data_IF_719202830490
#
_entry.id   IF_719202830490
#
_cell.length_a   1.000
_cell.length_b   1.000
_cell.length_c   1.000
_cell.angle_alpha   90.00
_cell.angle_beta   90.00
_cell.angle_gamma   90.00
#
_symmetry.space_group_name_H-M   'P 1'
#
loop_
_entity.id
_entity.type
_entity.pdbx_description
1 polymer ?
#
# COMPACT_ATOMS: atom_id res chain seq x y z
N UNK A 1 3.47 -5.53 -35.07
CA UNK A 1 3.58 -6.25 -34.16
C UNK A 1 2.62 -6.70 -33.35
N UNK A 2 2.35 -7.01 -32.36
CA UNK A 2 1.57 -7.36 -31.59
C UNK A 2 1.83 -6.66 -30.01
N UNK A 3 1.48 -5.98 -29.67
CA UNK A 3 1.91 -5.27 -28.25
C UNK A 3 1.48 -5.98 -27.18
N UNK A 4 0.65 -6.94 -27.17
CA UNK A 4 0.70 -8.11 -25.94
C UNK A 4 2.02 -8.27 -24.98
N UNK A 5 3.03 -8.67 -25.94
CA UNK A 5 4.37 -8.86 -25.49
C UNK A 5 4.56 -7.95 -24.48
N UNK A 6 5.07 -7.05 -24.83
CA UNK A 6 5.41 -5.68 -24.16
C UNK A 6 4.94 -5.55 -22.47
N UNK A 7 3.53 -5.54 -22.86
CA UNK A 7 2.50 -5.04 -21.81
C UNK A 7 2.49 -5.73 -21.11
N UNK A 8 2.44 -7.54 -20.82
CA UNK A 8 2.59 -8.65 -20.48
C UNK A 8 4.27 -8.46 -19.13
N UNK A 9 4.89 -8.12 -20.33
CA UNK A 9 6.52 -7.42 -19.54
C UNK A 9 6.50 -6.67 -18.24
N UNK A 10 5.88 -5.27 -18.74
CA UNK A 10 5.46 -4.44 -17.61
C UNK A 10 4.83 -4.84 -16.95
N UNK A 11 3.53 -5.49 -16.93
CA UNK A 11 3.08 -6.38 -15.74
C UNK A 11 3.56 -7.21 -15.16
N UNK A 12 4.49 -7.91 -15.24
CA UNK A 12 5.29 -8.71 -14.80
C UNK A 12 6.09 -7.71 -13.51
N UNK A 13 6.69 -7.07 -14.53
CA UNK A 13 8.00 -6.11 -13.70
C UNK A 13 7.08 -5.35 -12.13
N UNK A 14 5.87 -5.06 -12.99
CA UNK A 14 5.25 -3.94 -11.54
C UNK A 14 4.66 -5.23 -10.41
N UNK A 15 4.53 -6.51 -11.03
CA UNK A 15 4.53 -7.21 -9.88
C UNK A 15 5.14 -7.61 -9.03
N UNK A 16 6.67 -7.99 -9.44
CA UNK A 16 7.52 -8.00 -8.86
C UNK A 16 8.13 -6.96 -8.19
N UNK A 17 7.63 -5.52 -8.47
CA UNK A 17 7.69 -4.19 -7.65
C UNK A 17 6.50 -4.51 -6.81
N UNK A 18 5.79 -4.85 -6.43
CA UNK A 18 4.42 -5.11 -5.57
C UNK A 18 5.08 -6.02 -4.77
N UNK A 19 5.70 -7.37 -5.16
CA UNK A 19 6.16 -8.32 -4.05
C UNK A 19 7.49 -7.60 -3.19
N UNK A 20 7.96 -6.93 -4.07
CA UNK A 20 9.18 -6.04 -3.26
C UNK A 20 8.58 -5.09 -2.11
N UNK A 21 7.81 -4.68 -2.01
CA UNK A 21 7.26 -3.89 -1.11
C UNK A 21 6.34 -4.58 -0.27
N UNK A 22 5.45 -5.32 -0.78
CA UNK A 22 5.23 -6.57 0.67
C UNK A 22 6.21 -6.72 1.60
N UNK A 23 7.85 -6.82 1.22
CA UNK A 23 8.71 -8.12 1.92
C UNK A 23 9.00 -6.70 2.76
N UNK A 24 9.06 -5.76 2.24
CA UNK A 24 9.47 -4.15 2.88
C UNK A 24 8.38 -3.78 4.08
N UNK A 25 6.99 -4.11 3.66
CA UNK A 25 6.16 -4.00 4.95
C UNK A 25 6.14 -4.83 5.94
N UNK A 26 6.00 -6.22 5.59
CA UNK A 26 7.16 -6.99 6.64
C UNK A 26 7.78 -6.98 7.91
N UNK A 27 8.75 -6.83 6.71
CA UNK A 27 10.41 -6.94 7.07
C UNK A 27 9.98 -5.65 8.03
N UNK A 28 9.28 -4.21 7.85
CA UNK A 28 9.62 -3.28 8.96
C UNK A 28 8.49 -3.24 10.28
N UNK A 29 7.71 -4.10 10.08
CA UNK A 29 6.83 -4.31 10.90
C UNK A 29 7.16 -5.79 11.83
N UNK A 30 8.11 -6.92 11.58
CA UNK A 30 8.59 -7.66 12.23
C UNK A 30 9.57 -7.23 12.63
N UNK A 31 10.61 -5.89 12.34
CA UNK A 31 11.99 -5.28 13.01
C UNK A 31 11.05 -4.63 13.92
N UNK A 32 10.15 -4.00 14.35
CA UNK A 32 9.69 -3.09 15.17
C UNK A 32 8.99 -4.27 16.38
N UNK A 33 8.40 -5.40 16.19
CA UNK A 33 8.25 -6.47 17.21
C UNK A 33 8.92 -7.05 17.49
N UNK A 34 10.18 -6.93 16.78
CA UNK A 34 11.14 -7.87 17.75
C UNK A 34 12.47 -7.01 18.04
N UNK A 35 12.12 -5.36 17.93
CA UNK A 35 13.15 -4.59 18.35
C UNK A 35 14.22 -4.53 17.34
N UNK A 36 14.64 -5.55 16.05
CA UNK A 36 15.63 -5.69 15.62
C UNK A 36 15.70 -4.20 14.77
N UNK A 37 16.76 -3.61 15.41
CA UNK A 37 17.58 -2.63 14.67
C UNK A 37 18.15 -2.63 13.54
N UNK A 38 18.93 -3.89 13.27
CA UNK A 38 19.58 -4.12 11.87
C UNK A 38 18.87 -4.21 11.08
N UNK A 39 17.44 -5.05 11.07
CA UNK A 39 16.45 -5.38 10.15
C UNK A 39 15.99 -4.13 9.66
N UNK A 40 15.51 -3.30 10.76
CA UNK A 40 14.89 -1.78 10.39
C UNK A 40 15.78 -1.02 9.32
N UNK A 41 17.71 -0.86 9.71
CA UNK A 41 18.39 -0.32 8.50
C UNK A 41 18.29 -0.89 7.77
N UNK A 42 18.01 -2.39 7.31
CA UNK A 42 18.04 -2.92 6.07
C UNK A 42 17.02 -2.72 5.44
N UNK A 43 15.82 -2.25 5.77
CA UNK A 43 14.43 -2.21 5.26
C UNK A 43 14.86 -0.55 4.71
N UNK A 44 15.57 0.41 5.33
CA UNK A 44 15.76 1.85 5.13
C UNK A 44 16.62 1.53 4.02
N UNK A 45 18.09 1.30 3.92
CA UNK A 45 18.72 1.00 2.91
C UNK A 45 18.16 0.49 1.58
N UNK A 46 17.46 -0.63 1.73
CA UNK A 46 16.45 -1.01 0.74
C UNK A 46 15.55 -0.78 -0.61
N UNK A 47 15.21 0.45 0.32
CA UNK A 47 14.40 1.37 -0.32
C UNK A 47 14.76 1.58 -2.02
N UNK A 48 16.20 1.94 -1.94
CA UNK A 48 16.75 2.57 -2.70
C UNK A 48 16.69 1.51 -4.32
N UNK A 49 16.52 0.19 -4.10
CA UNK A 49 16.15 -0.66 -4.76
C UNK A 49 15.03 -0.99 -5.87
N UNK A 50 13.74 -0.44 -4.57
CA UNK A 50 12.66 -0.55 -4.83
C UNK A 50 12.34 1.11 -5.84
N UNK A 51 12.97 2.09 -5.51
CA UNK A 51 13.23 3.24 -6.07
C UNK A 51 13.50 3.32 -7.09
N UNK A 52 14.56 2.50 -7.68
CA UNK A 52 15.08 2.26 -8.97
C UNK A 52 14.15 1.39 -9.87
N UNK A 53 13.85 0.21 -9.35
CA UNK A 53 13.03 -0.43 -10.09
C UNK A 53 11.76 0.10 -10.41
N UNK A 54 11.07 0.97 -9.67
CA UNK A 54 10.11 1.76 -10.01
C UNK A 54 10.40 2.97 -11.29
N UNK A 55 11.61 3.34 -11.04
CA UNK A 55 12.26 4.21 -12.22
C UNK A 55 12.39 2.95 -13.86
N UNK A 56 12.95 2.28 -13.45
CA UNK A 56 13.35 1.21 -14.61
C UNK A 56 11.87 0.90 -15.67
N UNK A 57 10.96 0.19 -14.58
CA UNK A 57 9.49 0.35 -15.17
C UNK A 57 9.32 1.55 -16.10
N UNK A 58 8.73 2.83 -15.27
CA UNK A 58 8.44 4.32 -16.36
C UNK A 58 9.37 4.21 -17.39
N UNK A 59 10.61 4.24 -17.41
CA UNK A 59 11.55 4.39 -18.69
C UNK A 59 11.34 3.33 -19.30
N UNK A 60 10.65 1.93 -19.47
CA UNK A 60 10.29 0.90 -20.27
C UNK A 60 9.13 1.22 -20.53
N UNK A 61 8.32 1.97 -19.68
CA UNK A 61 6.60 2.07 -20.13
C UNK A 61 6.71 3.63 -21.33
N UNK A 62 7.50 4.67 -21.21
CA UNK A 62 7.81 5.55 -21.91
C UNK A 62 8.56 5.06 -22.91
N UNK A 63 9.52 4.30 -23.30
CA UNK A 63 9.94 3.67 -24.65
C UNK A 63 9.06 3.06 -25.17
N UNK A 64 7.93 2.00 -24.46
CA UNK A 64 7.04 1.23 -25.35
C UNK A 64 5.93 2.33 -26.20
N UNK A 65 5.47 3.76 -25.22
CA UNK A 65 4.86 4.19 -25.61
C UNK A 65 4.93 5.06 -26.83
N UNK A 66 6.37 5.24 -26.85
CA UNK A 66 6.85 6.15 -28.50
C UNK A 66 7.37 4.99 -29.16
N UNK A 67 7.39 4.00 -28.74
CA UNK A 67 8.20 3.21 -29.97
C UNK A 67 6.64 2.19 -31.00
N UNK A 68 5.52 1.99 -29.97
CA UNK A 68 4.75 1.27 -30.31
C UNK A 68 3.48 1.78 -30.55
N UNK A 69 3.58 3.15 -30.27
CA UNK A 69 2.12 3.96 -30.10
C UNK A 69 0.83 3.55 -29.72
N UNK A 70 1.14 2.76 -28.19
CA UNK A 70 -0.17 1.96 -27.92
C UNK A 70 -1.72 3.06 -27.66
N UNK A 71 -2.26 1.64 -28.73
CA UNK A 71 -4.18 2.65 -28.98
C UNK A 71 -5.11 2.00 -27.59
N UNK A 72 -6.28 2.62 -27.38
CA UNK A 72 -7.12 2.26 -26.50
C UNK A 72 -7.12 1.40 -24.96
N UNK A 73 -7.33 -0.23 -25.06
CA UNK A 73 -6.75 -1.13 -23.98
C UNK A 73 -5.30 -0.54 -23.95
N UNK A 74 -4.64 -0.94 -24.51
CA UNK A 74 -3.20 -1.39 -24.13
C UNK A 74 -2.76 -0.22 -23.86
N UNK A 75 -2.97 1.23 -24.34
CA UNK A 75 -2.69 2.57 -23.65
C UNK A 75 -3.06 2.42 -22.22
N UNK A 76 -4.34 2.21 -21.59
CA UNK A 76 -4.63 2.31 -20.21
C UNK A 76 -4.07 1.06 -19.60
N UNK A 77 -3.37 -0.18 -19.36
CA UNK A 77 -2.89 -0.85 -19.12
C UNK A 77 -1.42 -0.47 -19.10
N UNK A 78 -0.48 0.30 -20.08
CA UNK A 78 0.51 1.30 -19.35
C UNK A 78 0.05 2.43 -18.67
N UNK A 79 -0.86 3.29 -18.80
CA UNK A 79 -1.00 4.36 -17.93
C UNK A 79 -1.61 3.66 -16.31
N UNK A 80 -2.38 2.66 -16.28
CA UNK A 80 -2.05 1.98 -14.82
C UNK A 80 -1.19 1.79 -14.52
N UNK A 81 -0.14 0.92 -14.89
CA UNK A 81 1.05 0.80 -14.62
C UNK A 81 2.15 1.80 -14.16
N UNK A 82 2.02 2.87 -14.73
CA UNK A 82 2.67 4.39 -14.41
C UNK A 82 2.17 4.64 -13.06
N UNK A 83 1.23 4.56 -12.75
CA UNK A 83 0.01 4.92 -11.57
C UNK A 83 0.28 3.74 -10.50
N UNK A 84 0.20 2.66 -10.53
CA UNK A 84 0.85 1.55 -10.00
C UNK A 84 2.09 1.73 -8.79
N UNK A 85 2.88 1.90 -9.55
CA UNK A 85 4.02 2.22 -9.62
C UNK A 85 4.25 2.92 -8.91
N UNK A 86 3.59 4.17 -9.19
CA UNK A 86 3.74 5.50 -7.74
C UNK A 86 3.17 4.77 -6.73
N UNK A 87 1.73 4.71 -6.47
CA UNK A 87 1.46 3.88 -5.46
C UNK A 87 2.66 2.99 -4.63
N UNK A 88 2.68 1.95 -5.65
CA UNK A 88 3.86 1.06 -4.41
C UNK A 88 4.79 1.51 -4.05
N UNK A 89 5.65 2.74 -4.73
CA UNK A 89 6.55 3.70 -4.12
C UNK A 89 6.32 4.32 -2.91
N UNK A 90 5.08 4.95 -2.76
CA UNK A 90 4.83 5.05 -1.58
C UNK A 90 4.50 4.65 -0.38
N UNK A 91 3.52 3.12 -0.59
CA UNK A 91 3.83 2.43 0.28
C UNK A 91 5.27 1.61 0.51
N UNK A 92 6.51 1.78 -0.13
CA UNK A 92 7.66 1.96 0.47
C UNK A 92 8.36 2.37 0.99
N UNK A 93 8.24 3.96 1.16
CA UNK A 93 7.93 5.30 1.72
C UNK A 93 7.29 4.83 3.46
N UNK A 94 6.40 4.29 3.38
CA UNK A 94 5.62 3.96 4.38
C UNK A 94 6.36 2.77 5.67
N UNK A 95 6.75 1.60 4.79
CA UNK A 95 7.84 1.19 5.81
C UNK A 95 9.10 1.04 6.00
N UNK A 96 9.04 1.96 4.74
CA UNK A 96 10.65 2.44 5.33
C UNK A 96 10.51 3.92 7.00
N UNK A 97 9.19 4.36 6.41
CA UNK A 97 9.20 5.19 8.19
C UNK A 97 8.70 4.47 9.19
N UNK A 98 7.62 3.34 8.81
CA UNK A 98 8.02 2.35 10.35
C UNK A 98 8.99 1.89 10.94
N UNK A 99 10.36 1.44 9.43
CA UNK A 99 11.68 1.07 10.10
C UNK A 99 12.41 2.00 10.83
N UNK A 100 11.98 3.38 10.39
CA UNK A 100 12.75 4.67 11.54
C UNK A 100 12.58 5.16 12.44
N UNK A 101 11.28 4.71 12.71
CA UNK A 101 10.36 4.58 14.08
C UNK A 101 11.16 3.86 15.17
N UNK A 102 11.32 2.37 14.68
CA UNK A 102 11.99 1.58 15.31
C UNK A 102 13.04 1.62 15.79
N UNK A 103 14.09 2.58 14.73
CA UNK A 103 15.61 2.81 15.47
C UNK A 103 15.25 4.15 15.89
N UNK A 104 14.21 4.95 15.70
CA UNK A 104 14.00 6.21 16.74
C UNK A 104 13.91 6.21 18.51
N UNK A 105 12.97 5.24 18.47
CA UNK A 105 12.03 4.30 19.20
C UNK A 105 13.28 3.73 20.24
N UNK A 106 13.98 2.81 19.79
CA UNK A 106 14.74 1.89 20.40
C UNK A 106 13.99 1.04 21.54
N UNK A 107 12.75 0.60 20.27
CA UNK A 107 11.57 0.06 20.89
C UNK A 107 10.67 0.61 21.82
N UNK A 108 9.25 0.38 21.10
CA UNK A 108 8.22 1.28 21.27
C UNK A 108 7.47 1.08 23.01
N UNK A 109 7.92 -0.41 23.59
CA UNK A 109 7.76 -1.10 24.92
C UNK A 109 5.98 -1.28 25.67
N UNK A 110 4.99 -0.99 24.68
CA UNK A 110 3.89 -0.98 24.32
C UNK A 110 2.88 -2.35 23.91
N UNK A 111 3.22 -3.28 24.65
CA UNK A 111 2.93 -4.71 23.97
C UNK A 111 1.55 -4.53 23.88
N UNK A 112 0.89 -4.23 24.54
CA UNK A 112 -1.09 -3.96 24.34
C UNK A 112 -1.56 -3.04 22.73
N UNK A 113 -0.52 -2.08 23.01
CA UNK A 113 -0.69 -1.25 21.35
C UNK A 113 -0.36 -2.08 20.37
N UNK A 114 1.12 -2.23 20.35
CA UNK A 114 2.17 -3.33 19.40
C UNK A 114 1.12 -4.61 18.85
N UNK A 115 0.20 -5.39 19.35
CA UNK A 115 -0.57 -6.61 18.86
C UNK A 115 -1.57 -5.81 18.06
N UNK A 116 -1.94 -4.64 18.29
CA UNK A 116 -2.89 -3.87 17.54
C UNK A 116 -2.79 -3.45 16.15
N UNK A 117 -1.19 -2.92 16.30
CA UNK A 117 -0.53 -2.67 14.87
C UNK A 117 0.05 -3.69 14.26
N UNK A 118 0.10 -5.24 14.84
CA UNK A 118 0.26 -6.04 13.70
C UNK A 118 -0.72 -6.68 12.92
N UNK A 119 -1.83 -6.89 13.69
CA UNK A 119 -3.40 -6.62 13.34
C UNK A 119 -3.61 -5.99 12.05
N UNK A 120 -3.08 -4.97 12.11
CA UNK A 120 -3.60 -4.13 11.04
C UNK A 120 -2.29 -4.08 9.99
N UNK A 121 -1.45 -4.62 10.37
CA UNK A 121 -0.60 -4.78 9.30
C UNK A 121 -0.47 -6.10 8.24
N UNK A 122 -1.06 -7.09 9.29
CA UNK A 122 -1.28 -8.46 8.73
C UNK A 122 -2.33 -7.99 7.79
N UNK A 123 -3.43 -7.31 7.77
CA UNK A 123 -4.64 -6.76 6.93
C UNK A 123 -4.14 -6.13 5.79
N UNK A 124 -3.42 -5.16 6.19
CA UNK A 124 -2.95 -4.21 5.01
C UNK A 124 -2.20 -5.25 4.61
N UNK A 125 -1.40 -5.92 4.46
CA UNK A 125 -0.34 -7.09 3.84
C UNK A 125 -1.35 -8.15 3.03
N UNK A 126 -2.32 -8.41 3.54
CA UNK A 126 -3.18 -9.34 2.56
C UNK A 126 -3.62 -8.47 2.23
N UNK A 127 -4.24 -7.31 2.16
CA UNK A 127 -4.85 -6.00 1.45
C UNK A 127 -4.27 -6.10 -0.57
N UNK A 128 -3.04 -5.74 -0.02
CA UNK A 128 -2.19 -5.19 -0.81
C UNK A 128 -2.00 -6.79 -2.10
N UNK A 129 -1.51 -7.62 -1.16
CA UNK A 129 -0.96 -8.63 -1.93
C UNK A 129 -2.52 -9.24 -3.13
N UNK A 130 -3.92 -9.55 -2.58
CA UNK A 130 -5.14 -9.17 -3.21
C UNK A 130 -5.33 -8.39 -4.29
N UNK A 131 -4.69 -7.27 -4.33
CA UNK A 131 -5.09 -6.01 -5.41
C UNK A 131 -4.03 -6.14 -6.28
N UNK A 132 -2.67 -6.77 -5.95
CA UNK A 132 -1.49 -7.45 -6.77
C UNK A 132 -2.13 -8.54 -7.81
N UNK A 133 -2.82 -8.98 -7.33
CA UNK A 133 -3.51 -10.78 -7.62
C UNK A 133 -4.23 -10.37 -8.69
N UNK A 134 -5.32 -9.55 -7.96
CA UNK A 134 -6.47 -8.48 -9.11
C UNK A 134 -5.83 -7.86 -10.21
N UNK A 135 -4.89 -7.24 -10.16
CA UNK A 135 -4.26 -6.70 -11.24
C UNK A 135 -3.59 -7.83 -11.92
N UNK A 136 -3.13 -8.43 -11.48
CA UNK A 136 -2.45 -9.89 -12.68
C UNK A 136 -3.52 -10.07 -13.58
N UNK A 137 -5.33 -10.39 -12.60
CA UNK A 137 -5.92 -11.80 -13.13
C UNK A 137 -6.99 -10.38 -14.13
N UNK A 138 -6.82 -8.90 -13.86
CA UNK A 138 -7.80 -7.88 -14.37
C UNK A 138 -9.09 -8.24 -13.78
N UNK A 139 -9.24 -8.37 -12.15
CA UNK A 139 -10.84 -9.02 -11.85
C UNK A 139 -11.19 -7.52 -11.75
N UNK A 140 -12.34 -7.32 -12.03
CA UNK A 140 -12.77 -5.91 -11.49
C UNK A 140 -13.60 -6.43 -10.34
N UNK A 141 -14.58 -7.26 -10.31
CA UNK A 141 -15.19 -8.07 -9.04
C UNK A 141 -14.58 -7.75 -7.72
N UNK A 142 -13.31 -8.15 -7.85
CA UNK A 142 -12.51 -8.72 -6.36
C UNK A 142 -11.87 -7.22 -6.13
N UNK A 143 -11.30 -6.71 -6.94
CA UNK A 143 -10.85 -5.19 -7.33
C UNK A 143 -12.70 -4.04 -6.22
N UNK A 144 -13.20 -4.10 -6.15
CA UNK A 144 -14.45 -3.94 -5.99
C UNK A 144 -14.47 -4.11 -4.49
N UNK A 145 -14.05 -5.25 -3.78
CA UNK A 145 -14.91 -5.92 -2.62
C UNK A 145 -13.31 -5.41 -1.98
N UNK A 146 -12.17 -5.62 -2.53
CA UNK A 146 -11.15 -5.04 -1.85
C UNK A 146 -11.39 -3.10 -1.58
N UNK A 147 -11.82 -2.82 -2.30
CA UNK A 147 -12.12 -1.21 -1.47
C UNK A 147 -13.17 -1.14 -0.85
N UNK A 148 -13.91 -1.69 -0.97
CA UNK A 148 -14.79 -1.67 0.45
C UNK A 148 -14.29 -2.41 2.00
N UNK A 149 -13.13 -3.43 1.68
CA UNK A 149 -12.48 -3.85 3.02
C UNK A 149 -11.72 -2.40 3.51
N UNK A 150 -10.59 -1.56 3.48
CA UNK A 150 -10.53 -0.04 3.58
C UNK A 150 -11.08 0.21 4.48
N UNK A 151 -12.56 0.05 5.36
CA UNK A 151 -12.81 0.68 6.42
C UNK A 151 -12.82 0.02 7.34
N UNK A 152 -12.53 -1.52 7.03
CA UNK A 152 -12.16 -2.59 8.31
C UNK A 152 -10.38 -1.43 8.86
N UNK A 153 -9.49 -1.31 7.78
CA UNK A 153 -8.12 -1.01 8.12
C UNK A 153 -8.72 0.55 9.24
N UNK A 154 -9.45 1.15 8.64
CA UNK A 154 -9.78 2.72 9.40
C UNK A 154 -10.14 2.66 11.00
N UNK A 155 -11.28 1.43 10.67
CA UNK A 155 -11.72 1.28 12.27
C UNK A 155 -11.01 0.34 12.73
N UNK A 156 -9.66 0.00 12.79
CA UNK A 156 -8.44 -0.03 13.37
C UNK A 156 -7.40 0.53 13.64
N UNK A 157 -7.87 1.71 12.85
CA UNK A 157 -6.28 3.08 13.89
C UNK A 157 -7.51 3.82 14.55
N UNK A 158 -8.86 4.37 14.16
CA UNK A 158 -9.78 5.05 14.65
C UNK A 158 -9.99 3.97 16.40
N UNK A 159 -9.76 2.67 16.21
CA UNK A 159 -9.62 2.35 17.88
C UNK A 159 -8.27 2.00 18.58
N UNK A 160 -7.25 2.11 17.44
CA UNK A 160 -5.79 2.06 18.01
C UNK A 160 -5.81 3.82 18.52
N UNK A 161 -5.95 4.45 17.66
CA UNK A 161 -6.02 5.45 18.32
C UNK A 161 -6.49 5.99 19.76
N UNK A 162 -7.86 5.68 19.94
CA UNK A 162 -8.50 6.37 21.17
C UNK A 162 -7.65 4.75 22.52
N UNK A 163 -7.34 3.76 22.08
CA UNK A 163 -6.50 3.28 23.42
C UNK A 163 -5.28 3.94 23.36
N UNK A 164 -4.40 4.07 22.76
CA UNK A 164 -3.03 5.07 22.64
C UNK A 164 -3.17 6.21 23.65
N UNK A 165 -4.62 7.16 23.00
CA UNK A 165 -4.88 8.66 24.08
C UNK A 165 -4.98 7.78 25.30
N UNK A 166 -5.97 6.85 25.29
CA UNK A 166 -6.42 6.52 27.34
C UNK A 166 -4.98 6.00 27.64
N UNK A 167 -4.09 5.42 27.01
CA UNK A 167 -2.52 5.48 27.87
C UNK A 167 -2.18 6.31 28.44
N UNK A 168 -2.16 7.61 27.35
CA UNK A 168 -1.67 8.47 27.71
C UNK A 168 -2.08 9.48 28.78
N UNK A 169 -3.62 9.62 28.48
CA UNK A 169 -4.34 9.98 30.18
C UNK A 169 -3.74 9.18 31.45
N UNK A 170 -3.94 7.79 31.34
CA UNK A 170 -3.13 7.10 32.33
C UNK A 170 -1.75 7.57 33.04
N UNK A 171 -0.88 8.00 31.62
CA UNK A 171 0.40 7.65 31.91
C UNK A 171 0.88 8.91 31.15
N UNK A 172 1.10 10.28 31.50
CA UNK A 172 1.48 11.20 30.72
C UNK A 172 2.59 11.42 29.78
N UNK A 173 3.78 10.80 30.74
CA UNK A 173 5.30 10.29 30.80
C UNK A 173 5.18 9.26 29.41
N UNK A 174 4.52 8.69 28.65
CA UNK A 174 4.44 8.25 27.72
C UNK A 174 4.33 8.60 26.45
N UNK A 175 4.33 10.15 26.26
CA UNK A 175 3.80 10.73 25.27
C UNK A 175 5.03 10.54 23.92
N UNK A 176 5.63 10.44 23.93
CA UNK A 176 6.56 9.77 22.71
C UNK A 176 6.74 8.68 22.26
N UNK A 177 6.28 7.87 22.93
CA UNK A 177 6.07 6.32 22.98
C UNK A 177 4.84 6.24 21.92
N UNK A 178 4.00 7.04 23.11
CA UNK A 178 2.73 6.70 22.45
C UNK A 178 2.57 7.61 20.76
N UNK A 179 2.85 8.62 20.81
CA UNK A 179 3.07 9.62 19.63
C UNK A 179 3.54 8.45 18.46
N UNK A 180 4.71 7.42 18.45
CA UNK A 180 5.56 6.97 17.78
C UNK A 180 4.49 5.38 17.30
N UNK A 181 3.51 5.17 18.38
CA UNK A 181 2.63 4.12 18.11
C UNK A 181 1.84 4.87 17.10
N UNK A 182 1.03 5.91 17.21
CA UNK A 182 0.16 7.13 16.83
C UNK A 182 0.75 6.71 14.80
N UNK A 183 2.46 6.96 14.76
CA UNK A 183 2.70 7.25 13.31
C UNK A 183 2.81 6.11 12.45
N UNK A 184 3.19 4.85 13.41
CA UNK A 184 3.25 3.42 12.49
C UNK A 184 1.76 3.15 12.01
N UNK A 185 0.61 3.60 13.10
CA UNK A 185 -0.93 3.45 12.60
C UNK A 185 -0.99 4.26 11.73
N UNK A 186 -0.79 4.84 11.69
CA UNK A 186 -1.00 6.21 10.40
C UNK A 186 -0.46 5.69 8.87
N UNK A 187 0.84 5.22 9.18
CA UNK A 187 1.40 5.01 8.03
C UNK A 187 0.84 3.39 7.16
N UNK A 188 -0.09 2.41 8.01
CA UNK A 188 -0.15 1.49 7.97
C UNK A 188 -1.70 2.18 7.35
N UNK A 189 -2.64 2.78 7.95
CA UNK A 189 -3.84 3.35 7.47
C UNK A 189 -3.61 3.78 5.71
N UNK A 190 -2.40 4.94 6.08
CA UNK A 190 -1.95 5.64 4.47
C UNK A 190 -1.74 4.08 3.80
N UNK A 191 -1.07 2.80 3.46
CA UNK A 191 -0.72 1.82 3.08
C UNK A 191 -2.21 1.10 2.39
N UNK A 192 -3.35 1.32 2.94
CA UNK A 192 -4.64 0.71 2.56
C UNK A 192 -5.05 1.90 1.60
N UNK A 193 -5.40 2.76 2.11
CA UNK A 193 -5.33 4.34 1.11
C UNK A 193 -4.83 3.93 -0.44
N UNK A 194 -3.26 3.71 -0.42
CA UNK A 194 -2.78 3.04 -1.58
C UNK A 194 -3.21 2.09 -2.26
N UNK A 195 -3.74 1.04 -1.50
CA UNK A 195 -4.24 -0.23 -1.79
C UNK A 195 -5.64 -0.36 -2.70
N UNK A 196 -6.50 0.81 -2.34
CA UNK A 196 -8.31 0.99 -3.14
C UNK A 196 -7.44 1.89 -4.11
N UNK A 197 -6.08 2.73 -4.30
CA UNK A 197 -6.03 3.16 -5.62
C UNK A 197 -5.26 2.49 -6.73
N UNK A 198 -4.72 1.09 -6.59
CA UNK A 198 -4.35 0.51 -7.34
C UNK A 198 -5.61 -0.65 -7.78
N UNK A 199 -6.56 -0.82 -6.65
CA UNK A 199 -7.65 -1.28 -7.45
C UNK A 199 -8.99 -0.54 -8.20
N UNK A 200 -8.92 0.45 -7.92
CA UNK A 200 -9.16 2.04 -9.00
C UNK A 200 -8.55 1.42 -9.93
N UNK A 201 -7.27 1.51 -10.55
CA UNK A 201 -6.50 1.64 -11.65
C UNK A 201 -7.12 0.41 -12.18
N UNK A 202 -7.01 -1.23 -11.27
CA UNK A 202 -7.38 -2.40 -12.23
C UNK A 202 -9.29 -2.06 -13.12
N UNK A 203 -10.25 -1.38 -12.25
CA UNK A 203 -11.33 -1.13 -12.80
C UNK A 203 -11.24 -0.34 -14.06
N UNK A 204 -10.33 0.87 -13.97
CA UNK A 204 -9.91 1.53 -14.81
C UNK A 204 -9.32 0.82 -16.39
N UNK A 205 -8.85 0.10 -16.25
CA UNK A 205 -7.96 -1.05 -17.34
C UNK A 205 -9.51 -1.60 -17.87
N UNK A 206 -10.14 -2.44 -17.00
CA UNK A 206 -11.33 -3.23 -17.64
C UNK A 206 -12.50 -2.52 -18.53
N UNK A 207 -13.19 -1.28 -17.30
CA UNK A 207 -14.27 -0.72 -17.82
C UNK A 207 -13.21 1.03 -18.71
N UNK A 208 -12.58 1.56 -18.93
CA UNK A 208 -12.03 2.92 -19.49
C UNK A 208 -12.26 3.99 -18.64
N UNK A 209 -13.27 3.83 -17.55
CA UNK A 209 -13.64 4.56 -16.80
C UNK A 209 -13.22 4.73 -15.40
N UNK A 210 -12.72 6.05 -14.50
CA UNK A 210 -12.47 5.88 -13.43
C UNK A 210 -13.80 6.19 -12.43
N UNK A 211 -13.29 5.03 -11.03
CA UNK A 211 -14.55 5.00 -10.32
C UNK A 211 -15.24 6.01 -10.04
N UNK A 212 -14.48 7.10 -9.50
CA UNK A 212 -14.82 8.28 -9.09
C UNK A 212 -15.56 9.00 -10.15
N UNK A 213 -15.70 8.90 -11.53
CA UNK A 213 -16.20 9.94 -12.35
C UNK A 213 -18.07 9.08 -12.81
N UNK A 214 -17.46 7.96 -12.42
CA UNK A 214 -19.16 7.49 -12.62
C UNK A 214 -19.88 7.11 -11.11
N UNK A 215 -21.23 7.39 -11.44
CA UNK A 215 -21.66 7.56 -10.03
C UNK A 215 -22.63 6.28 -9.97
N UNK A 216 -22.50 5.28 -10.67
CA UNK A 216 -23.02 3.75 -10.69
C UNK A 216 -21.49 2.67 -10.06
N UNK A 217 -20.48 3.53 -10.13
CA UNK A 217 -19.20 2.59 -9.76
C UNK A 217 -19.01 3.41 -8.49
N UNK A 218 -19.60 4.74 -7.77
CA UNK A 218 -19.41 5.38 -6.58
C UNK A 218 -20.40 4.79 -5.25
N UNK A 219 -21.67 3.63 -5.89
CA UNK A 219 -22.22 3.83 -4.62
C UNK A 219 -21.66 2.27 -3.87
N UNK A 220 -20.82 1.74 -4.63
CA UNK A 220 -19.85 1.31 -4.00
C UNK A 220 -18.92 1.80 -2.51
N UNK A 221 -18.63 3.12 -2.58
CA UNK A 221 -18.03 3.63 -1.86
C UNK A 221 -19.21 4.54 -1.13
N UNK A 222 -20.26 4.18 -0.92
CA UNK A 222 -21.70 4.81 -0.12
C UNK A 222 -21.69 3.72 0.75
N UNK A 223 -21.14 3.02 1.94
CA UNK A 223 -21.91 1.94 2.81
C UNK A 223 -22.28 2.71 4.07
N UNK A 224 -22.97 2.33 4.87
CA UNK A 224 -23.97 3.30 5.53
C UNK A 224 -23.08 3.48 7.03
N UNK A 225 -22.39 5.01 7.23
CA UNK A 225 -22.43 5.56 8.28
C UNK A 225 -23.24 6.65 8.11
N UNK A 226 -24.32 6.68 7.77
CA UNK A 226 -25.79 8.02 8.13
C UNK A 226 -26.89 6.77 8.64
N UNK A 227 -26.79 6.56 9.95
CA UNK A 227 -27.98 6.94 10.83
C UNK A 227 -27.49 6.61 12.31
#
# INVERSE_FOLDING_TARGET
>A
MSLKPFCLEIKNEVLLLGSMVEEAVIDSVQALKDNDLHCSNQVVLNDIHINRKRYEIEVSIIVVMAIQQPVARDLRVLAACLNICSELERMADYAKEIANINIRSKGLGMPALLKDIYVMAEKAVDMLHRAMTTFADEDMQSAQNIILEDDVIDGCYTALYHQAVNNLLGDPGNIDRVNYVIWVAHNLERLGDRVTNICERVIYIVTGEHPESNPNLKEFRLSPHEN
#
